data_IF_649007895319
#
_entry.id   IF_649007895319
#
_cell.length_a   1.000
_cell.length_b   1.000
_cell.length_c   1.000
_cell.angle_alpha   90.00
_cell.angle_beta   90.00
_cell.angle_gamma   90.00
#
_symmetry.space_group_name_H-M   'P 1'
#
loop_
_entity.id
_entity.type
_entity.pdbx_description
1 polymer ?
#
# COMPACT_ATOMS: atom_id res chain seq x y z
N UNK A 1 2.54 18.27 21.36
CA UNK A 1 2.16 17.36 20.07
C UNK A 1 2.18 15.82 21.31
N UNK A 2 0.74 15.25 21.21
CA UNK A 2 0.33 14.86 21.83
C UNK A 2 0.69 13.10 21.46
N UNK A 3 1.65 12.71 22.04
CA UNK A 3 2.15 11.00 21.26
C UNK A 3 1.15 10.15 21.88
N UNK A 4 0.36 9.83 20.68
CA UNK A 4 -1.09 8.82 21.77
C UNK A 4 -0.22 7.41 21.46
N UNK A 5 0.11 6.76 22.85
CA UNK A 5 0.89 5.21 22.62
C UNK A 5 0.16 4.45 22.00
N UNK A 6 0.03 3.81 20.71
CA UNK A 6 -0.44 2.66 20.10
C UNK A 6 -0.96 1.68 21.00
N UNK A 7 -1.77 0.75 20.93
CA UNK A 7 -2.17 -0.13 21.54
C UNK A 7 -1.39 -1.40 20.90
N UNK A 8 -1.38 -2.22 22.08
CA UNK A 8 -0.75 -3.73 21.91
C UNK A 8 -1.20 -3.76 20.46
N UNK A 9 -2.53 -4.23 20.12
CA UNK A 9 -3.42 -4.34 19.46
C UNK A 9 -3.25 -3.92 17.81
N UNK A 10 -2.69 -2.00 17.76
CA UNK A 10 -2.70 -1.41 16.75
C UNK A 10 -1.61 -1.69 16.25
N UNK A 11 -0.25 -1.91 17.12
CA UNK A 11 1.02 -2.57 16.63
C UNK A 11 1.09 -3.79 15.77
N UNK A 12 0.72 -4.76 16.51
CA UNK A 12 0.45 -6.30 15.98
C UNK A 12 -0.46 -5.78 14.75
N UNK A 13 -1.50 -5.23 14.60
CA UNK A 13 -2.06 -4.62 13.17
C UNK A 13 -0.76 -4.56 11.95
N UNK A 14 -0.59 -3.29 12.80
CA UNK A 14 0.47 -2.32 12.22
C UNK A 14 1.20 -3.58 11.30
N UNK A 15 2.12 -4.50 12.02
CA UNK A 15 3.23 -5.12 11.64
C UNK A 15 3.04 -6.17 10.72
N UNK A 16 1.54 -6.75 11.05
CA UNK A 16 0.90 -7.86 9.87
C UNK A 16 0.50 -6.62 8.59
N UNK A 17 -0.07 -5.92 8.85
CA UNK A 17 0.20 -4.90 7.66
C UNK A 17 1.77 -4.64 6.68
N UNK A 18 2.18 -4.46 8.11
CA UNK A 18 4.20 -4.29 7.11
C UNK A 18 4.37 -5.53 6.01
N UNK A 19 3.85 -6.98 6.76
CA UNK A 19 4.30 -7.98 6.40
C UNK A 19 3.28 -8.58 5.23
N UNK A 20 2.13 -8.26 5.15
CA UNK A 20 0.81 -8.85 4.37
C UNK A 20 0.72 -8.01 2.86
N UNK A 21 1.17 -6.98 3.18
CA UNK A 21 0.33 -6.20 1.90
C UNK A 21 1.81 -5.92 0.96
N UNK A 22 3.59 -6.31 1.39
CA UNK A 22 3.90 -6.82 0.12
C UNK A 22 3.84 -8.15 -0.12
N UNK A 23 4.04 -9.04 0.54
CA UNK A 23 3.29 -10.09 0.25
C UNK A 23 2.22 -10.33 -1.00
N UNK A 24 0.87 -9.55 -0.32
CA UNK A 24 0.02 -9.73 -1.39
C UNK A 24 0.39 -8.88 -2.46
N UNK A 25 1.11 -7.83 -2.73
CA UNK A 25 1.35 -7.13 -3.49
C UNK A 25 2.34 -7.99 -4.68
N UNK A 26 3.29 -9.03 -4.09
CA UNK A 26 4.04 -9.56 -5.02
C UNK A 26 2.91 -11.07 -5.85
N UNK A 27 1.68 -11.28 -5.18
CA UNK A 27 1.04 -12.07 -6.35
C UNK A 27 0.26 -10.94 -7.26
N UNK A 28 0.59 -11.44 -8.67
CA UNK A 28 0.47 -10.75 -9.74
C UNK A 28 -0.73 -11.61 -10.49
N UNK A 29 -1.92 -11.43 -10.68
CA UNK A 29 -2.79 -11.84 -11.34
C UNK A 29 -3.01 -11.02 -12.99
N UNK A 30 -2.65 -11.95 -13.60
CA UNK A 30 -3.13 -11.78 -15.72
C UNK A 30 -4.24 -11.91 -16.12
N UNK A 31 -5.11 -11.08 -15.95
CA UNK A 31 -6.56 -11.60 -16.38
C UNK A 31 -6.61 -11.36 -18.15
N UNK A 32 -6.14 -11.08 -18.29
CA UNK A 32 -6.33 -10.07 -20.19
C UNK A 32 -4.78 -10.52 -20.82
N UNK A 33 -3.97 -10.09 -20.24
CA UNK A 33 -2.52 -10.36 -20.94
C UNK A 33 -1.36 -10.17 -19.52
N UNK A 34 -0.21 -10.73 -20.35
CA UNK A 34 1.02 -10.13 -19.25
C UNK A 34 1.30 -8.57 -18.81
N UNK A 35 0.28 -7.92 -19.48
CA UNK A 35 0.33 -6.42 -19.65
C UNK A 35 0.08 -6.05 -19.22
N UNK A 36 -1.44 -6.16 -18.06
CA UNK A 36 -2.04 -5.96 -16.84
C UNK A 36 -2.36 -6.56 -16.01
N UNK A 37 -1.06 -6.50 -14.39
CA UNK A 37 -1.11 -6.87 -13.47
C UNK A 37 -2.23 -6.76 -12.82
N UNK A 38 -2.75 -6.84 -11.71
CA UNK A 38 -3.56 -6.83 -10.83
C UNK A 38 -2.70 -7.41 -9.72
N UNK A 39 -2.59 -6.75 -9.18
CA UNK A 39 -1.77 -7.05 -7.52
C UNK A 39 -2.96 -6.89 -6.57
N UNK A 40 -2.77 -7.75 -5.38
CA UNK A 40 -3.64 -7.82 -4.36
C UNK A 40 -3.15 -6.90 -2.98
N UNK A 41 -1.82 -6.12 -3.48
CA UNK A 41 -1.80 -4.75 -2.39
C UNK A 41 -2.03 -4.17 -1.90
N UNK A 42 -2.96 -3.06 -3.03
CA UNK A 42 -4.16 -2.71 -2.92
C UNK A 42 -5.15 -2.79 -2.08
N UNK A 43 -5.92 -4.01 -2.34
CA UNK A 43 -6.88 -4.13 -1.68
C UNK A 43 -6.83 -4.42 -0.04
N UNK A 44 -5.60 -5.50 0.01
CA UNK A 44 -5.13 -5.54 1.38
C UNK A 44 -4.65 -4.33 2.25
N UNK A 45 -3.90 -3.53 1.65
CA UNK A 45 -3.83 -1.93 2.03
C UNK A 45 -5.18 -1.40 2.71
N UNK A 46 -5.88 -1.22 1.66
CA UNK A 46 -7.50 -0.87 1.75
C UNK A 46 -8.28 -1.39 3.13
N UNK A 47 -8.24 -2.67 3.28
CA UNK A 47 -8.73 -3.37 4.31
C UNK A 47 -8.23 -2.89 5.64
N UNK A 48 -6.58 -2.76 5.74
CA UNK A 48 -5.91 -2.42 6.78
C UNK A 48 -5.91 -1.04 7.47
N UNK A 49 -6.40 0.04 6.69
CA UNK A 49 -6.80 1.12 6.18
C UNK A 49 -8.24 1.64 6.97
N UNK A 50 -8.89 0.21 6.95
CA UNK A 50 -10.49 0.45 7.18
C UNK A 50 -10.26 0.17 8.62
N UNK A 51 -9.30 -0.86 9.49
CA UNK A 51 -9.71 -1.71 10.22
C UNK A 51 -8.57 -0.45 11.56
N UNK A 52 -7.44 -0.15 10.87
CA UNK A 52 -6.99 0.94 11.31
C UNK A 52 -7.11 2.39 12.03
N UNK A 53 -8.27 2.79 12.60
CA UNK A 53 -9.14 3.89 12.43
C UNK A 53 -8.25 4.82 13.55
N UNK A 54 -7.73 4.39 13.86
CA UNK A 54 -6.67 5.31 15.37
C UNK A 54 -5.50 5.30 15.07
N UNK A 55 -4.98 4.96 13.81
CA UNK A 55 -3.83 5.31 13.35
C UNK A 55 -3.84 6.30 12.42
N UNK A 56 -3.31 7.50 11.63
CA UNK A 56 -2.89 8.13 11.17
C UNK A 56 -2.87 7.99 9.40
N UNK A 57 -3.66 7.34 8.45
CA UNK A 57 -3.52 6.58 7.28
C UNK A 57 -2.43 6.90 6.57
N UNK A 58 -1.81 8.42 6.18
CA UNK A 58 -0.46 8.30 5.94
C UNK A 58 0.65 8.01 6.59
N UNK A 59 0.65 7.59 8.06
CA UNK A 59 1.40 6.78 8.72
C UNK A 59 1.16 5.47 8.12
N UNK A 60 -0.14 4.64 8.23
CA UNK A 60 -0.01 3.54 7.39
C UNK A 60 0.25 3.31 6.07
N UNK A 61 -0.21 4.28 5.39
CA UNK A 61 0.85 4.08 3.99
C UNK A 61 2.48 4.42 3.64
N UNK A 62 2.94 5.20 4.34
CA UNK A 62 3.99 5.44 4.29
C UNK A 62 4.83 4.13 4.65
N UNK A 63 4.17 3.57 5.61
CA UNK A 63 4.89 2.16 6.32
C UNK A 63 4.60 1.07 5.22
N UNK A 64 3.33 0.89 4.52
CA UNK A 64 3.25 -0.17 3.54
C UNK A 64 4.22 0.33 2.24
N UNK A 65 4.38 1.20 2.01
CA UNK A 65 4.58 1.64 1.27
C UNK A 65 6.40 1.35 0.79
N UNK A 66 7.17 1.80 2.16
CA UNK A 66 8.39 0.99 2.74
C UNK A 66 8.93 0.17 2.73
N UNK A 67 7.77 -1.08 3.40
CA UNK A 67 8.22 -2.24 3.67
C UNK A 67 7.71 -2.82 1.96
N UNK A 68 7.11 -2.23 1.31
CA UNK A 68 7.07 -3.07 -0.28
C UNK A 68 7.88 -2.39 -1.04
N UNK A 69 8.77 -1.39 -1.05
CA UNK A 69 10.03 -0.95 -1.95
C UNK A 69 11.01 -2.19 -1.11
N UNK A 70 11.01 -2.04 0.12
CA UNK A 70 12.22 -3.02 1.19
C UNK A 70 12.22 -4.45 0.47
N UNK A 71 10.78 -5.03 0.51
CA UNK A 71 10.69 -6.83 0.08
C UNK A 71 11.14 -6.58 -1.26
N UNK A 72 11.02 -5.79 -2.45
CA UNK A 72 10.96 -5.70 -3.34
C UNK A 72 12.70 -5.90 -3.81
N UNK A 73 13.16 -5.09 -3.01
CA UNK A 73 14.46 -4.48 -3.67
C UNK A 73 15.63 -5.98 -2.98
N UNK A 74 14.81 -6.57 -1.91
CA UNK A 74 15.21 -7.57 -1.28
C UNK A 74 14.99 -9.14 -2.61
N UNK A 75 14.09 -9.05 -2.79
CA UNK A 75 13.92 -9.80 -4.04
C UNK A 75 14.54 -9.83 -5.08
N UNK A 76 14.68 -8.42 -5.36
CA UNK A 76 16.24 -8.10 -6.77
C UNK A 76 17.13 -8.94 -6.12
N UNK A 77 17.85 -8.43 -4.93
CA UNK A 77 19.15 -8.80 -4.46
C UNK A 77 19.09 -10.82 -4.67
N UNK A 78 18.26 -11.53 -4.49
CA UNK A 78 18.22 -12.76 -4.41
C UNK A 78 17.71 -13.50 -6.05
N UNK A 79 17.31 -12.45 -6.79
CA UNK A 79 16.97 -13.69 -8.15
C UNK A 79 17.32 -12.54 -9.41
N UNK A 80 18.10 -11.24 -9.12
CA UNK A 80 19.08 -10.47 -10.24
C UNK A 80 19.97 -10.89 -10.38
N UNK A 81 21.01 -11.42 -11.21
CA UNK A 81 22.47 -11.34 -11.39
C UNK A 81 22.12 -10.18 -12.41
N UNK A 82 23.48 -9.43 -12.51
CA UNK A 82 23.94 -8.66 -11.68
C UNK A 82 23.07 -7.76 -10.63
N UNK A 83 23.09 -7.44 -9.75
CA UNK A 83 22.44 -7.04 -8.52
C UNK A 83 23.33 -5.79 -8.51
N UNK A 84 22.39 -4.51 -8.47
CA UNK A 84 22.79 -3.07 -8.70
C UNK A 84 21.52 -2.65 -7.28
N UNK A 85 22.16 -1.35 -6.44
CA UNK A 85 21.34 -1.12 -5.36
C UNK A 85 20.29 0.03 -6.07
N UNK A 86 20.83 0.99 -6.54
CA UNK A 86 20.34 1.93 -7.16
C UNK A 86 19.45 1.58 -8.36
N UNK A 87 20.10 1.03 -9.06
CA UNK A 87 19.29 0.65 -10.27
C UNK A 87 17.92 -0.17 -9.80
N UNK A 88 17.89 -1.27 -8.68
CA UNK A 88 16.45 -1.63 -8.20
C UNK A 88 15.92 -0.81 -7.65
N UNK A 89 16.08 0.38 -6.84
CA UNK A 89 15.42 0.94 -5.65
C UNK A 89 14.75 1.99 -6.63
N UNK A 90 15.32 2.43 -7.63
CA UNK A 90 15.13 3.73 -8.82
C UNK A 90 13.77 2.38 -9.61
N UNK A 91 14.11 1.18 -9.88
CA UNK A 91 13.12 0.55 -10.77
C UNK A 91 11.49 0.48 -9.50
N UNK A 92 11.65 0.27 -8.47
CA UNK A 92 10.68 0.11 -7.32
C UNK A 92 10.46 1.39 -6.77
N UNK A 93 11.32 2.63 -6.53
CA UNK A 93 10.21 3.66 -6.45
C UNK A 93 8.93 3.82 -6.42
N UNK A 94 8.42 3.72 -7.93
CA UNK A 94 7.04 3.94 -8.17
C UNK A 94 6.02 3.60 -7.30
N UNK A 95 6.33 2.21 -7.22
CA UNK A 95 5.73 1.45 -6.18
C UNK A 95 5.31 1.98 -4.53
N UNK A 96 5.94 2.88 -4.15
CA UNK A 96 6.35 3.45 -3.40
C UNK A 96 5.37 4.81 -3.05
N UNK A 97 5.32 5.31 -4.27
CA UNK A 97 4.77 6.31 -4.90
C UNK A 97 3.31 6.09 -4.50
N UNK A 98 2.70 4.96 -5.13
CA UNK A 98 1.40 4.57 -5.09
C UNK A 98 1.25 4.06 -3.67
N UNK A 99 1.82 3.55 -2.98
CA UNK A 99 0.93 3.26 -1.85
C UNK A 99 0.75 4.15 -0.68
N UNK A 100 1.96 5.00 -0.96
CA UNK A 100 1.86 6.49 -0.29
C UNK A 100 0.51 7.37 -1.00
N UNK A 101 0.44 7.66 -2.18
CA UNK A 101 -0.58 8.21 -3.07
C UNK A 101 -1.69 7.44 -2.45
N UNK A 102 -1.95 6.77 -2.41
CA UNK A 102 -3.57 6.18 -2.00
C UNK A 102 -3.40 6.32 -0.66
N UNK A 103 -2.66 6.28 0.08
CA UNK A 103 -2.98 6.57 1.69
C UNK A 103 -3.34 8.06 1.83
N UNK A 104 -2.60 9.06 1.17
CA UNK A 104 -2.93 10.17 1.21
C UNK A 104 -4.17 10.60 0.55
N UNK A 105 -4.68 9.62 -0.79
CA UNK A 105 -6.00 9.98 -1.22
C UNK A 105 -7.17 9.20 0.07
N UNK A 106 -6.71 8.42 0.75
CA UNK A 106 -8.02 7.82 1.18
C UNK A 106 -7.81 8.74 2.77
N UNK A 107 -7.34 9.28 2.74
CA UNK A 107 -7.06 10.21 4.10
C UNK A 107 -7.84 12.10 4.03
N UNK A 108 -7.34 12.12 2.28
CA UNK A 108 -8.22 13.29 1.89
C UNK A 108 -9.48 12.86 2.00
N UNK A 109 -10.09 12.43 1.84
CA UNK A 109 -11.15 12.05 1.11
C UNK A 109 -12.28 11.18 2.10
N UNK A 110 -11.21 11.11 3.62
CA UNK A 110 -12.33 10.91 5.35
C UNK A 110 -12.63 9.89 4.96
N UNK A 111 -12.48 8.78 4.32
CA UNK A 111 -13.49 7.54 4.10
C UNK A 111 -13.64 6.53 5.19
N UNK A 112 -12.91 6.85 6.24
CA UNK A 112 -13.15 6.60 7.61
C UNK A 112 -14.58 6.62 8.25
N UNK A 113 -15.03 7.70 7.94
CA UNK A 113 -16.48 8.59 8.20
C UNK A 113 -17.46 8.11 7.29
N UNK A 114 -17.33 6.98 6.34
CA UNK A 114 -18.64 6.53 5.62
C UNK A 114 -18.83 5.13 5.95
N UNK A 115 -18.07 4.56 7.19
CA UNK A 115 -18.14 3.22 7.90
C UNK A 115 -19.50 2.23 7.53
N UNK A 116 -20.58 3.26 7.52
CA UNK A 116 -22.48 2.80 7.81
C UNK A 116 -22.80 2.48 6.28
N UNK A 117 -21.44 2.70 5.10
CA UNK A 117 -21.96 2.83 3.87
C UNK A 117 -21.36 2.16 3.05
N UNK A 118 -21.55 0.55 2.92
CA UNK A 118 -20.35 0.19 2.39
C UNK A 118 -20.23 0.77 0.77
N UNK A 119 -21.11 0.65 0.10
CA UNK A 119 -21.37 1.02 -1.47
C UNK A 119 -20.28 1.98 -1.09
N UNK A 120 -20.31 3.27 -0.75
CA UNK A 120 -19.61 4.63 -0.60
C UNK A 120 -18.40 4.20 -0.65
N UNK A 121 -17.91 3.49 -0.12
CA UNK A 121 -16.47 3.06 0.57
C UNK A 121 -16.34 2.26 -0.58
N UNK A 122 -16.45 1.29 -1.62
CA UNK A 122 -16.02 1.17 -2.78
C UNK A 122 -16.06 1.69 -3.41
N UNK A 123 -16.68 2.84 -3.84
CA UNK A 123 -16.58 4.02 -4.67
C UNK A 123 -15.37 4.96 -4.34
N UNK A 124 -15.56 5.42 -3.30
CA UNK A 124 -14.49 5.64 -3.02
C UNK A 124 -12.76 4.98 -2.80
N UNK A 125 -13.13 3.66 -2.75
CA UNK A 125 -11.99 2.86 -2.78
C UNK A 125 -11.48 3.19 -4.43
N UNK A 126 -12.33 2.63 -5.27
CA UNK A 126 -11.98 2.96 -6.47
C UNK A 126 -11.63 4.52 -6.86
N UNK A 127 -11.68 5.10 -6.83
CA UNK A 127 -11.36 6.75 -7.08
C UNK A 127 -9.86 7.01 -6.25
N UNK A 128 -9.58 6.05 -5.06
CA UNK A 128 -8.27 5.93 -4.70
C UNK A 128 -7.63 5.37 -4.94
N UNK A 129 -7.78 3.90 -5.59
CA UNK A 129 -7.21 3.44 -6.66
C UNK A 129 -6.83 3.88 -8.18
N UNK A 130 -7.63 4.41 -8.60
CA UNK A 130 -7.33 5.60 -9.89
C UNK A 130 -5.94 6.65 -9.55
N UNK A 131 -6.53 7.21 -8.57
CA UNK A 131 -5.87 8.69 -8.21
C UNK A 131 -3.92 7.92 -7.80
N UNK A 132 -4.11 6.60 -7.39
CA UNK A 132 -3.02 6.31 -7.14
C UNK A 132 -2.04 5.50 -8.83
N UNK A 133 -2.91 4.68 -9.06
CA UNK A 133 -2.26 4.30 -9.93
C UNK A 133 -1.73 5.57 -11.30
N UNK A 134 -2.59 6.61 -11.11
CA UNK A 134 -1.73 8.01 -12.11
C UNK A 134 -0.47 8.27 -11.39
N UNK A 135 -0.58 7.93 -9.95
CA UNK A 135 1.16 8.47 -9.40
C UNK A 135 2.41 7.35 -9.64
N UNK A 136 1.66 5.83 -10.45
CA UNK A 136 2.95 5.01 -10.73
C UNK A 136 3.58 5.40 -11.91
N UNK A 137 2.47 5.88 -12.65
CA UNK A 137 3.27 6.63 -14.08
C UNK A 137 4.23 7.32 -14.62
N UNK A 138 4.28 8.07 -13.30
CA UNK A 138 5.27 9.15 -13.15
C UNK A 138 6.64 8.69 -12.29
#
# INVERSE_FOLDING_TARGET
MNIKIFSKNELTLLAAMAILVPLAGEVKFYPFNEVYRVSFGPPALFLFLLGLRKVPAILCGTLAGVSVLVFRILLDAIFLEPFDWLVSIHANLPSFVYYFTYALVFFLLKIHQFNQLPWVIGLLGIVTEFAAGMSELF
#
